data_IF_510273235315
#
_entry.id   IF_510273235315
#
_cell.length_a   1.000
_cell.length_b   1.000
_cell.length_c   1.000
_cell.angle_alpha   90.00
_cell.angle_beta   90.00
_cell.angle_gamma   90.00
#
_symmetry.space_group_name_H-M   'P 1'
#
loop_
_entity.id
_entity.type
_entity.pdbx_description
1 polymer ?
#
# COMPACT_ATOMS: atom_id res chain seq x y z
N UNK A 1 -11.93 -7.71 2.91
CA UNK A 1 -11.61 -8.55 1.50
C UNK A 1 -11.62 -7.02 0.77
N UNK A 2 -11.33 -7.05 -0.29
CA UNK A 2 -11.07 -6.08 -1.25
C UNK A 2 -11.81 -6.69 -2.75
N UNK A 3 -12.09 -6.29 -4.07
CA UNK A 3 -12.89 -6.47 -5.05
C UNK A 3 -11.81 -6.03 -5.82
N UNK A 4 -11.30 -7.23 -6.46
CA UNK A 4 -10.73 -7.02 -7.89
C UNK A 4 -11.14 -6.82 -8.95
N UNK A 5 -10.46 -5.29 -9.64
CA UNK A 5 -11.37 -5.22 -10.78
C UNK A 5 -10.24 -5.36 -11.77
N UNK A 6 -10.90 -6.53 -12.75
CA UNK A 6 -9.31 -6.56 -13.75
C UNK A 6 -9.28 -5.59 -14.99
N UNK A 7 -8.21 -5.04 -15.46
CA UNK A 7 -8.32 -4.21 -16.51
C UNK A 7 -8.63 -4.71 -17.78
N UNK A 8 -8.66 -5.56 -18.23
CA UNK A 8 -9.37 -6.31 -19.27
C UNK A 8 -10.93 -6.80 -18.99
N UNK A 9 -11.71 -6.38 -18.20
CA UNK A 9 -12.60 -6.67 -17.97
C UNK A 9 -13.54 -5.50 -18.21
N UNK A 10 -14.76 -5.41 -18.59
CA UNK A 10 -16.15 -4.74 -18.71
C UNK A 10 -16.02 -4.01 -17.85
N UNK A 11 -16.08 -2.81 -18.13
CA UNK A 11 -16.70 -2.09 -16.40
C UNK A 11 -18.43 -2.55 -15.66
N UNK A 12 -18.73 -2.95 -16.92
CA UNK A 12 -20.23 -3.74 -16.52
C UNK A 12 -20.16 -4.82 -15.76
N UNK A 13 -19.23 -5.88 -16.05
CA UNK A 13 -18.63 -7.07 -16.20
C UNK A 13 -18.77 -6.67 -14.24
N UNK A 14 -17.50 -5.89 -13.92
CA UNK A 14 -16.99 -5.61 -12.81
C UNK A 14 -18.07 -4.89 -11.71
N UNK A 15 -19.34 -3.96 -12.41
CA UNK A 15 -20.49 -3.60 -11.41
C UNK A 15 -21.28 -4.46 -11.10
N UNK A 16 -21.28 -5.81 -12.31
CA UNK A 16 -22.05 -7.27 -11.80
C UNK A 16 -21.66 -7.81 -10.28
N UNK A 17 -20.56 -8.00 -10.69
CA UNK A 17 -19.37 -8.94 -9.58
C UNK A 17 -19.38 -8.20 -8.17
N UNK A 18 -18.83 -7.02 -8.38
CA UNK A 18 -19.41 -6.24 -7.27
C UNK A 18 -21.02 -6.04 -6.59
N UNK A 19 -21.84 -6.02 -7.08
CA UNK A 19 -23.22 -6.29 -6.59
C UNK A 19 -23.00 -7.53 -6.26
N UNK A 20 -22.73 -8.63 -6.51
CA UNK A 20 -22.94 -10.53 -6.11
C UNK A 20 -22.05 -10.15 -4.75
N UNK A 21 -20.67 -9.56 -4.43
CA UNK A 21 -19.72 -9.23 -3.33
C UNK A 21 -20.62 -9.12 -2.13
N UNK A 22 -21.20 -7.91 -2.54
CA UNK A 22 -22.27 -6.87 -1.92
C UNK A 22 -23.14 -7.65 -0.97
N UNK A 23 -24.20 -8.77 -1.69
CA UNK A 23 -25.03 -9.31 -1.10
C UNK A 23 -24.12 -10.44 0.00
N UNK A 24 -23.07 -11.43 -0.94
CA UNK A 24 -21.75 -11.76 0.34
C UNK A 24 -21.55 -10.98 1.80
N UNK A 25 -22.02 -10.38 1.32
CA UNK A 25 -21.18 -9.22 2.96
C UNK A 25 -22.11 -8.72 3.90
N UNK A 26 -23.62 -8.77 2.85
CA UNK A 26 -24.76 -8.60 4.11
C UNK A 26 -24.20 -10.06 4.81
N UNK A 27 -24.98 -10.80 3.91
CA UNK A 27 -24.82 -12.43 4.82
C UNK A 27 -23.50 -12.71 5.94
N UNK A 28 -22.65 -12.44 5.35
CA UNK A 28 -21.37 -12.62 6.27
C UNK A 28 -21.60 -11.70 8.08
N UNK A 29 -22.61 -10.29 7.78
CA UNK A 29 -22.65 -10.63 9.08
C UNK A 29 -23.62 -10.95 10.17
N UNK A 30 -24.35 -12.04 9.21
CA UNK A 30 -25.09 -13.24 10.58
C UNK A 30 -23.83 -14.33 10.97
N UNK A 31 -22.84 -14.37 10.41
CA UNK A 31 -21.59 -14.94 10.97
C UNK A 31 -20.82 -14.24 11.93
N UNK A 32 -20.71 -12.81 12.59
CA UNK A 32 -20.34 -12.48 13.44
C UNK A 32 -19.33 -11.00 12.80
N UNK A 33 -19.46 -10.51 11.28
CA UNK A 33 -18.97 -9.53 11.04
C UNK A 33 -17.82 -9.47 10.52
N UNK A 34 -17.24 -10.83 10.36
CA UNK A 34 -15.62 -10.66 9.81
C UNK A 34 -15.32 -10.61 8.55
N UNK A 35 -16.04 -10.68 8.05
CA UNK A 35 -15.72 -10.56 6.28
C UNK A 35 -16.27 -9.15 6.09
N UNK A 36 -15.31 -8.06 5.64
CA UNK A 36 -15.96 -6.60 5.21
C UNK A 36 -15.45 -6.29 4.05
N UNK A 37 -16.43 -5.84 2.88
CA UNK A 37 -15.96 -5.60 1.44
C UNK A 37 -16.32 -4.13 1.10
N UNK A 38 -15.36 -3.39 1.17
CA UNK A 38 -15.48 -1.53 1.12
C UNK A 38 -14.79 -1.52 0.45
N UNK A 39 -13.64 -2.02 -0.12
CA UNK A 39 -12.59 -1.80 -0.94
C UNK A 39 -12.53 -2.54 -2.38
N UNK A 40 -12.27 -1.86 -3.28
CA UNK A 40 -12.14 -2.20 -4.92
C UNK A 40 -10.91 -1.88 -4.84
N UNK A 41 -9.84 -3.02 -5.40
CA UNK A 41 -8.78 -3.13 -5.71
C UNK A 41 -8.33 -2.80 -7.48
N UNK A 42 -7.92 -1.78 -7.64
CA UNK A 42 -7.38 -1.91 -9.25
C UNK A 42 -6.08 -2.14 -9.59
N UNK A 43 -5.35 -2.29 -10.73
CA UNK A 43 -4.38 -2.24 -11.21
C UNK A 43 -3.92 -1.71 -12.57
N UNK A 44 -3.20 -0.28 -11.83
CA UNK A 44 -2.90 0.58 -13.54
C UNK A 44 -1.74 0.25 -14.57
N UNK A 45 -0.62 -0.32 -13.84
CA UNK A 45 0.23 -0.90 -14.38
C UNK A 45 1.03 -2.81 -14.50
N UNK A 46 2.11 -3.13 -14.80
CA UNK A 46 2.58 -4.41 -14.33
C UNK A 46 4.03 -3.79 -13.02
N UNK A 47 5.38 -4.35 -13.84
CA UNK A 47 6.19 -4.09 -13.11
C UNK A 47 7.59 -4.07 -13.74
N UNK A 48 8.72 -3.59 -13.29
CA UNK A 48 9.90 -2.82 -13.64
C UNK A 48 10.10 -3.97 -14.61
N UNK A 49 10.77 -5.39 -13.58
CA UNK A 49 11.60 -6.59 -14.11
C UNK A 49 11.46 -6.78 -15.56
N UNK A 50 9.74 -6.59 -15.71
CA UNK A 50 9.40 -7.36 -16.99
C UNK A 50 8.62 -6.08 -17.59
N UNK A 51 9.27 -4.73 -17.77
CA UNK A 51 8.93 -3.53 -18.85
C UNK A 51 7.53 -3.23 -18.80
N UNK A 52 6.82 -4.00 -18.44
CA UNK A 52 5.24 -3.20 -17.57
C UNK A 52 4.91 -2.45 -16.29
N UNK A 53 5.55 -1.69 -15.76
CA UNK A 53 5.70 -0.81 -15.23
C UNK A 53 5.19 0.33 -16.24
N UNK A 54 4.06 0.86 -15.85
CA UNK A 54 4.31 2.34 -17.00
C UNK A 54 4.96 3.44 -16.69
N UNK A 55 5.96 4.07 -17.49
CA UNK A 55 6.77 5.17 -17.05
C UNK A 55 6.32 6.75 -18.27
N UNK A 56 6.96 7.67 -17.10
CA UNK A 56 6.50 8.89 -18.15
C UNK A 56 7.59 8.65 -19.18
N UNK A 57 9.16 8.45 -18.83
CA UNK A 57 10.02 8.18 -19.72
C UNK A 57 10.43 6.98 -20.00
N UNK A 58 10.79 6.43 -21.67
CA UNK A 58 11.18 5.46 -21.37
C UNK A 58 11.85 4.50 -20.90
N UNK A 59 11.70 3.28 -20.47
CA UNK A 59 13.00 2.62 -20.28
C UNK A 59 14.57 3.06 -20.96
N UNK A 60 15.83 2.00 -20.00
CA UNK A 60 16.79 2.99 -20.48
C UNK A 60 17.45 1.98 -21.78
N UNK A 61 17.11 0.50 -21.63
CA UNK A 61 17.10 -0.48 -22.73
C UNK A 61 16.03 -0.66 -23.54
N UNK A 62 15.14 0.12 -23.48
CA UNK A 62 14.49 -0.04 -24.67
C UNK A 62 13.46 1.15 -24.74
N UNK A 63 12.96 1.46 -26.09
CA UNK A 63 11.80 2.75 -26.64
C UNK A 63 10.78 2.84 -25.99
N UNK A 64 10.06 0.85 -25.34
CA UNK A 64 9.02 1.18 -24.45
C UNK A 64 8.64 2.12 -23.29
N UNK A 65 7.62 2.68 -22.69
CA UNK A 65 7.24 2.66 -21.61
C UNK A 65 6.51 2.01 -20.56
N UNK A 66 6.46 0.88 -20.91
CA UNK A 66 5.59 -0.24 -20.04
C UNK A 66 4.19 0.39 -20.75
N UNK A 67 3.20 -0.24 -19.83
CA UNK A 67 1.82 -0.60 -20.03
C UNK A 67 0.98 0.24 -19.48
N UNK A 68 -0.22 0.83 -19.59
CA UNK A 68 -1.12 1.75 -19.15
C UNK A 68 -1.97 1.00 -18.60
N UNK A 69 -2.80 0.32 -17.94
CA UNK A 69 -4.09 -0.88 -18.17
C UNK A 69 -5.55 0.15 -18.32
N UNK A 70 -5.32 1.45 -18.06
CA UNK A 70 -6.32 2.65 -17.33
C UNK A 70 -6.47 3.37 -18.89
N UNK A 71 -7.26 3.91 -19.64
CA UNK A 71 -7.48 5.24 -20.11
C UNK A 71 -7.97 6.21 -18.81
N UNK A 72 -7.11 7.37 -19.25
CA UNK A 72 -7.32 8.02 -17.85
C UNK A 72 -8.53 8.53 -17.77
N UNK A 73 -9.44 9.24 -18.33
CA UNK A 73 -10.93 9.57 -18.94
C UNK A 73 -12.03 8.81 -18.07
N UNK A 74 -11.64 7.35 -18.35
CA UNK A 74 -12.31 5.92 -17.91
C UNK A 74 -12.48 5.59 -16.51
N UNK A 75 -10.49 5.79 -16.04
CA UNK A 75 -10.05 5.24 -14.75
C UNK A 75 -11.00 6.92 -13.74
N UNK A 76 -10.61 8.08 -14.47
CA UNK A 76 -11.58 9.16 -13.50
C UNK A 76 -13.07 8.75 -13.12
N UNK A 77 -13.24 8.56 -14.15
CA UNK A 77 -15.27 8.22 -13.72
C UNK A 77 -15.10 7.29 -13.17
N UNK A 78 -14.50 6.30 -13.27
CA UNK A 78 -15.14 5.55 -12.70
C UNK A 78 -14.46 5.24 -11.02
N UNK A 79 -13.52 6.30 -10.69
CA UNK A 79 -12.76 6.51 -9.21
C UNK A 79 -14.14 7.07 -9.03
N UNK A 80 -14.68 8.78 -9.51
CA UNK A 80 -15.56 8.96 -9.19
C UNK A 80 -16.52 8.54 -8.41
N UNK A 81 -17.41 7.43 -9.31
CA UNK A 81 -18.23 6.55 -9.05
C UNK A 81 -18.06 5.80 -8.01
N UNK A 82 -16.89 5.06 -7.77
CA UNK A 82 -16.92 4.75 -6.56
C UNK A 82 -16.67 5.00 -5.41
N UNK A 83 -15.97 6.65 -5.88
CA UNK A 83 -15.94 7.35 -4.17
C UNK A 83 -17.61 7.97 -4.07
N UNK A 84 -17.92 7.83 -4.68
CA UNK A 84 -19.70 8.42 -4.43
C UNK A 84 -19.88 7.63 -3.54
N UNK A 85 -20.43 6.17 -3.99
CA UNK A 85 -20.84 5.35 -3.61
C UNK A 85 -19.83 5.08 -2.08
N UNK A 86 -18.92 5.72 -1.86
CA UNK A 86 -18.34 5.37 -0.10
C UNK A 86 -17.47 4.69 -0.33
N UNK A 87 -16.53 3.90 -1.50
CA UNK A 87 -16.00 2.88 -1.65
C UNK A 87 -14.24 3.51 -1.43
N UNK A 88 -13.75 2.62 -0.59
CA UNK A 88 -11.93 2.60 -0.46
C UNK A 88 -11.52 2.33 -2.45
N UNK A 89 -10.68 3.24 -2.44
CA UNK A 89 -9.99 2.83 -4.28
C UNK A 89 -8.30 2.24 -3.40
N UNK A 90 -8.08 1.18 -4.07
CA UNK A 90 -6.65 0.67 -3.60
C UNK A 90 -5.96 0.18 -4.65
N UNK A 91 -5.01 0.81 -5.24
CA UNK A 91 -4.78 1.05 -6.96
C UNK A 91 -3.07 0.54 -6.51
N UNK A 92 -3.08 -0.70 -7.30
CA UNK A 92 -1.70 -0.90 -8.05
C UNK A 92 -1.01 0.48 -8.60
N UNK A 93 0.14 0.48 -8.61
CA UNK A 93 0.74 1.98 -9.11
C UNK A 93 2.72 1.91 -9.03
N UNK A 94 3.51 1.31 -9.80
CA UNK A 94 4.78 0.67 -9.96
C UNK A 94 5.80 1.88 -10.40
N UNK A 95 5.26 1.97 -11.34
CA UNK A 95 5.69 3.16 -12.42
C UNK A 95 5.16 4.93 -12.10
N UNK A 96 5.93 5.47 -12.21
CA UNK A 96 5.68 6.83 -12.40
C UNK A 96 4.80 7.82 -12.87
N UNK A 97 4.59 7.12 -14.19
CA UNK A 97 3.25 7.42 -15.24
C UNK A 97 2.13 6.82 -14.67
N UNK A 98 2.06 5.81 -13.72
CA UNK A 98 1.20 4.90 -13.58
C UNK A 98 0.87 5.63 -12.05
N UNK A 99 1.72 5.84 -11.25
CA UNK A 99 1.13 7.20 -9.98
C UNK A 99 0.84 8.33 -10.45
N UNK A 100 1.36 8.73 -10.89
CA UNK A 100 0.72 10.01 -11.49
C UNK A 100 -0.72 9.82 -12.46
N UNK A 101 -1.11 8.87 -12.77
CA UNK A 101 -2.71 8.58 -13.49
C UNK A 101 -3.70 8.23 -11.91
N UNK A 102 -2.84 7.65 -11.38
CA UNK A 102 -3.66 7.36 -10.62
C UNK A 102 -4.07 8.19 -9.13
N UNK A 103 -2.94 9.01 -8.93
CA UNK A 103 -2.92 10.34 -7.62
C UNK A 103 -4.13 11.55 -8.63
N UNK A 104 -4.08 11.49 -9.96
CA UNK A 104 -4.87 12.15 -10.81
C UNK A 104 -6.25 11.57 -10.87
N UNK A 105 -6.40 10.64 -11.06
CA UNK A 105 -8.08 10.08 -10.76
C UNK A 105 -8.54 9.84 -9.63
N UNK A 106 -7.99 10.04 -7.95
CA UNK A 106 -8.18 10.03 -7.05
C UNK A 106 -9.01 10.97 -6.65
N UNK A 107 -7.68 12.47 -7.22
CA UNK A 107 -7.63 13.59 -6.48
C UNK A 107 -9.29 14.00 -7.36
N UNK A 108 -9.48 13.56 -8.52
CA UNK A 108 -10.96 14.44 -9.49
C UNK A 108 -11.71 13.63 -8.74
N UNK A 109 -12.07 12.67 -8.42
CA UNK A 109 -13.22 11.79 -7.90
C UNK A 109 -13.37 12.59 -6.11
N UNK A 110 -12.26 12.80 -5.35
CA UNK A 110 -12.39 13.49 -4.28
C UNK A 110 -12.99 15.05 -4.74
N UNK A 111 -12.67 15.92 -5.37
CA UNK A 111 -12.79 17.13 -5.82
C UNK A 111 -14.43 17.21 -6.39
N UNK A 112 -14.66 16.19 -7.28
CA UNK A 112 -16.14 16.28 -7.56
C UNK A 112 -16.99 15.99 -6.61
N UNK A 113 -16.70 14.86 -5.24
CA UNK A 113 -17.52 14.31 -4.96
C UNK A 113 -17.45 15.41 -3.73
N UNK A 114 -16.56 16.13 -2.90
CA UNK A 114 -16.06 16.58 -1.92
C UNK A 114 -15.75 15.74 -0.38
N UNK A 115 -15.02 14.52 -1.37
CA UNK A 115 -14.87 13.53 0.01
C UNK A 115 -12.88 13.50 0.51
N UNK A 116 -12.71 14.92 0.00
CA UNK A 116 -11.28 14.40 0.70
C UNK A 116 -11.04 14.08 1.81
N UNK A 117 -9.59 13.27 2.14
CA UNK A 117 -9.81 12.69 3.48
C UNK A 117 -10.37 11.37 4.11
N UNK A 118 -11.48 11.46 3.10
CA UNK A 118 -12.73 10.65 4.06
C UNK A 118 -12.95 9.15 3.82
N UNK A 119 -12.69 8.46 2.93
CA UNK A 119 -12.50 7.11 1.93
C UNK A 119 -11.49 6.57 2.04
N UNK A 120 -10.41 7.29 2.58
CA UNK A 120 -8.85 6.33 2.72
C UNK A 120 -8.31 6.13 1.68
N UNK A 121 -8.61 6.36 0.41
CA UNK A 121 -7.89 5.63 -0.62
C UNK A 121 -6.68 5.44 -0.31
N UNK A 122 -5.77 4.28 -1.46
CA UNK A 122 -4.73 4.06 -1.19
C UNK A 122 -3.80 3.25 -2.53
N UNK A 123 -2.92 4.07 -2.29
CA UNK A 123 -1.89 3.56 -3.74
C UNK A 123 -0.80 2.50 -3.18
N UNK A 124 -0.62 1.53 -3.51
CA UNK A 124 0.53 0.83 -3.01
C UNK A 124 1.42 0.50 -4.33
N UNK A 125 2.48 0.15 -3.39
CA UNK A 125 3.91 -0.28 -4.32
C UNK A 125 4.84 1.27 -4.07
N UNK A 126 4.28 2.18 -4.96
CA UNK A 126 4.88 3.52 -5.35
C UNK A 126 6.38 3.18 -5.43
N UNK A 127 6.72 2.47 -6.37
CA UNK A 127 8.22 2.22 -6.42
C UNK A 127 8.54 3.55 -7.14
N UNK A 128 8.52 4.08 -8.14
CA UNK A 128 8.39 5.31 -8.23
C UNK A 128 7.53 6.27 -8.91
N UNK A 129 7.49 7.60 -7.71
CA UNK A 129 6.78 8.47 -7.63
C UNK A 129 7.50 9.84 -7.81
N UNK A 130 6.51 10.70 -8.36
CA UNK A 130 7.20 12.41 -8.24
C UNK A 130 7.12 12.75 -7.36
N UNK A 131 7.63 13.97 -6.83
CA UNK A 131 7.52 14.78 -5.71
C UNK A 131 6.29 15.33 -5.53
N UNK A 132 5.93 15.87 -6.49
CA UNK A 132 4.58 16.75 -6.76
C UNK A 132 3.49 15.98 -6.76
N UNK A 133 3.31 14.07 -7.29
CA UNK A 133 2.24 13.12 -6.51
C UNK A 133 2.20 12.90 -5.67
N UNK A 134 3.14 12.59 -4.49
CA UNK A 134 3.49 12.77 -3.06
C UNK A 134 3.05 13.71 -2.13
N UNK A 135 3.33 15.85 -2.40
CA UNK A 135 2.36 16.43 -2.44
C UNK A 135 1.15 16.16 -2.36
N UNK A 136 0.53 16.03 -3.47
CA UNK A 136 -0.98 15.35 -3.59
C UNK A 136 -1.75 14.44 -2.54
N UNK A 137 -0.50 13.49 -2.61
CA UNK A 137 -1.48 12.31 -1.91
C UNK A 137 -1.59 12.94 -0.19
N UNK A 138 -0.04 13.28 -0.23
CA UNK A 138 -0.50 14.04 1.04
C UNK A 138 -1.64 15.32 1.49
N UNK A 139 -1.54 16.16 0.46
CA UNK A 139 -2.69 17.42 0.83
C UNK A 139 -4.43 16.69 0.80
N UNK A 140 -4.34 15.40 0.20
CA UNK A 140 -5.58 14.55 -0.14
C UNK A 140 -6.03 13.46 0.61
N UNK A 141 -5.03 12.87 1.41
CA UNK A 141 -5.25 11.99 2.73
C UNK A 141 -5.12 10.92 1.61
N UNK A 142 -4.38 10.79 0.87
CA UNK A 142 -4.15 9.80 0.27
C UNK A 142 -3.09 8.80 0.48
N UNK A 143 -3.49 7.32 1.01
CA UNK A 143 -2.80 6.53 1.86
C UNK A 143 -1.47 5.41 0.65
N UNK A 144 -0.13 5.87 1.41
CA UNK A 144 0.95 4.96 0.85
C UNK A 144 1.24 3.36 1.56
N UNK A 145 0.54 2.78 0.70
CA UNK A 145 0.84 1.25 1.37
C UNK A 145 2.31 0.39 0.76
N UNK A 146 2.80 0.39 1.52
CA UNK A 146 4.66 0.20 0.71
C UNK A 146 5.19 -1.08 1.58
N UNK A 147 6.03 -1.88 0.12
CA UNK A 147 6.58 -3.17 0.63
C UNK A 147 8.36 -2.93 0.80
N UNK A 148 8.55 -2.36 2.33
CA UNK A 148 9.95 -2.61 2.90
C UNK A 148 10.59 -3.54 2.62
N UNK A 149 10.32 -5.17 2.04
CA UNK A 149 11.41 -5.92 1.96
C UNK A 149 11.26 -5.85 0.79
N UNK A 150 11.39 -4.59 -0.62
CA UNK A 150 11.77 -4.77 -1.63
C UNK A 150 12.45 -3.31 -1.84
N UNK A 151 13.00 -2.24 -0.84
CA UNK A 151 13.67 -1.92 -0.40
C UNK A 151 15.29 -2.11 -0.92
N UNK A 152 15.84 -1.53 -1.31
CA UNK A 152 16.93 -1.70 -1.89
C UNK A 152 18.10 -1.93 -0.69
N UNK A 153 18.65 -2.92 -0.17
CA UNK A 153 19.41 -3.00 1.12
C UNK A 153 21.08 -2.74 1.09
N UNK A 154 21.29 -2.69 -0.88
CA UNK A 154 22.70 -2.70 -1.07
C UNK A 154 23.01 -1.28 -2.29
N UNK A 155 24.09 -1.26 -2.48
CA UNK A 155 24.27 -0.50 -3.91
C UNK A 155 24.08 -1.67 -5.32
N UNK A 156 24.36 -3.28 -4.50
CA UNK A 156 24.18 -3.88 -5.77
C UNK A 156 22.56 -4.48 -6.10
N UNK A 157 22.05 -3.97 -5.14
CA UNK A 157 20.27 -4.08 -5.37
C UNK A 157 19.76 -2.93 -6.54
N UNK A 158 20.35 -1.69 -6.51
CA UNK A 158 19.92 -0.90 -7.27
C UNK A 158 20.55 -1.48 -8.59
N UNK A 159 21.90 -2.01 -8.88
CA UNK A 159 22.03 -2.94 -9.97
C UNK A 159 21.48 -3.95 -10.73
N UNK A 160 20.44 -4.26 -9.85
CA UNK A 160 18.97 -4.86 -10.63
C UNK A 160 18.37 -4.26 -11.25
N UNK A 161 17.84 -2.81 -11.34
CA UNK A 161 16.81 -2.25 -11.93
C UNK A 161 17.74 -0.94 -12.79
N UNK A 162 18.34 -0.98 -12.46
CA UNK A 162 19.64 0.64 -12.89
C UNK A 162 19.51 0.00 -14.40
N UNK A 163 19.96 -1.18 -14.96
CA UNK A 163 19.46 -1.67 -16.72
C UNK A 163 17.92 -0.69 -17.24
N UNK A 164 16.88 -1.17 -16.31
CA UNK A 164 15.77 -0.27 -17.41
C UNK A 164 15.60 1.07 -16.40
N UNK A 165 16.01 1.06 -15.88
CA UNK A 165 15.88 3.36 -15.06
C UNK A 165 16.77 3.83 -15.24
N UNK A 166 18.20 3.50 -15.33
CA UNK A 166 19.11 4.05 -15.18
C UNK A 166 19.17 5.16 -13.13
N UNK A 167 19.60 6.49 -13.61
CA UNK A 167 19.40 6.80 -12.45
C UNK A 167 18.51 6.98 -11.89
N UNK A 168 16.96 6.81 -12.17
CA UNK A 168 15.59 6.51 -12.03
C UNK A 168 15.94 5.65 -10.84
N UNK A 169 16.28 4.23 -10.77
CA UNK A 169 16.19 3.23 -9.81
C UNK A 169 17.14 4.14 -8.58
N UNK A 170 18.07 5.17 -8.57
CA UNK A 170 18.16 5.62 -6.86
C UNK A 170 17.15 6.10 -6.33
N UNK A 171 16.10 6.48 -7.23
CA UNK A 171 15.03 7.41 -6.81
C UNK A 171 14.26 6.46 -6.03
N UNK A 172 13.89 5.48 -6.28
CA UNK A 172 12.98 4.12 -5.74
C UNK A 172 12.41 4.54 -4.19
N UNK A 173 11.14 4.04 -4.21
CA UNK A 173 10.54 3.76 -2.80
C UNK A 173 11.14 5.11 -2.01
N UNK A 174 10.60 6.32 -2.26
CA UNK A 174 10.69 7.17 -1.62
C UNK A 174 9.92 7.33 0.04
N UNK A 175 10.22 6.52 1.02
CA UNK A 175 9.26 6.28 1.96
C UNK A 175 9.18 7.75 3.03
N UNK A 176 10.82 8.17 3.55
CA UNK A 176 10.91 9.36 4.31
C UNK A 176 10.27 10.63 3.46
N UNK A 177 10.37 10.70 2.49
CA UNK A 177 9.85 11.63 1.58
C UNK A 177 8.40 11.48 1.51
N UNK A 178 7.48 10.15 1.48
CA UNK A 178 6.37 10.44 1.70
C UNK A 178 5.79 10.70 3.12
N UNK A 179 6.28 10.38 4.11
CA UNK A 179 6.22 10.87 5.89
C UNK A 179 6.50 12.17 5.73
N UNK A 180 7.12 12.71 5.34
CA UNK A 180 8.21 14.17 5.49
C UNK A 180 6.64 15.47 5.11
N UNK A 181 6.21 14.79 3.84
CA UNK A 181 4.73 15.17 2.90
C UNK A 181 3.70 15.36 3.69
N UNK A 182 3.63 14.29 4.65
CA UNK A 182 2.11 13.94 4.96
C UNK A 182 1.68 13.16 4.58
N UNK A 183 2.03 12.28 4.23
CA UNK A 183 1.37 11.05 3.45
C UNK A 183 1.16 10.12 4.51
N UNK A 184 0.08 9.28 4.59
CA UNK A 184 0.46 8.03 6.01
C UNK A 184 0.57 6.77 5.37
N UNK A 185 1.48 6.47 5.89
CA UNK A 185 2.09 5.10 5.41
C UNK A 185 1.68 4.22 6.31
N UNK A 186 1.51 2.90 5.41
CA UNK A 186 1.16 1.55 5.76
C UNK A 186 2.13 0.26 6.04
N UNK A 187 2.33 -0.65 6.58
CA UNK A 187 3.33 -1.86 6.15
C UNK A 187 2.41 -2.81 5.16
N UNK A 188 3.01 -3.10 4.10
CA UNK A 188 2.62 -4.81 3.72
C UNK A 188 3.69 -5.55 3.33
N UNK A 189 3.24 -7.08 2.56
CA UNK A 189 4.24 -8.03 2.51
C UNK A 189 4.22 -7.87 1.12
N UNK A 190 2.93 -7.92 0.10
CA UNK A 190 2.21 -8.48 -0.59
C UNK A 190 2.58 -10.07 -1.24
N UNK A 191 2.39 -10.33 0.09
CA UNK A 191 2.22 -11.64 -0.21
C UNK A 191 1.39 -12.85 -0.57
N UNK A 192 1.83 -13.33 -1.59
CA UNK A 192 3.16 -14.51 -1.84
C UNK A 192 4.20 -13.96 -2.59
N UNK A 193 4.53 -12.99 -2.93
CA UNK A 193 5.07 -12.18 -3.77
C UNK A 193 6.34 -12.26 -2.75
N UNK A 194 6.41 -11.54 -1.33
CA UNK A 194 7.17 -11.62 -0.42
C UNK A 194 7.36 -13.18 -0.37
N UNK A 195 8.65 -13.50 0.29
CA UNK A 195 8.36 -15.39 0.92
C UNK A 195 8.96 -15.45 2.51
N UNK A 196 8.96 -13.93 2.80
CA UNK A 196 9.44 -14.00 4.41
C UNK A 196 8.12 -13.15 4.93
N UNK A 197 6.70 -12.59 4.94
CA UNK A 197 6.58 -11.48 5.09
C UNK A 197 6.30 -11.25 6.60
N UNK A 198 7.31 -11.43 7.45
CA UNK A 198 7.46 -11.29 9.03
C UNK A 198 7.41 -9.36 9.19
N UNK A 199 6.87 -8.81 9.71
CA UNK A 199 6.65 -7.39 9.94
C UNK A 199 8.32 -6.87 10.60
N UNK A 200 9.06 -7.51 11.40
CA UNK A 200 10.19 -7.47 11.96
C UNK A 200 11.36 -7.12 10.71
N UNK A 201 10.98 -8.02 9.96
CA UNK A 201 11.78 -8.31 8.47
C UNK A 201 11.53 -6.69 7.82
N UNK A 202 10.63 -6.49 7.53
CA UNK A 202 9.96 -5.45 7.00
C UNK A 202 10.16 -3.93 7.43
N UNK A 203 10.46 -4.12 8.91
CA UNK A 203 10.37 -2.62 9.47
C UNK A 203 11.92 -2.34 9.77
N UNK A 204 12.89 -3.81 9.57
CA UNK A 204 14.34 -3.73 9.31
C UNK A 204 15.11 -3.76 7.99
N UNK A 205 14.37 -3.65 7.01
CA UNK A 205 14.57 -3.39 6.32
C UNK A 205 14.46 -1.71 5.63
N UNK A 206 13.48 -1.60 5.92
CA UNK A 206 12.95 0.21 6.05
C UNK A 206 14.11 0.98 6.27
N UNK A 207 14.50 0.53 7.90
CA UNK A 207 15.68 1.17 8.91
C UNK A 207 17.23 0.75 8.22
N UNK A 208 17.46 0.11 7.41
CA UNK A 208 18.40 -0.10 7.58
C UNK A 208 18.78 -0.01 5.37
N UNK A 209 18.10 0.32 4.78
CA UNK A 209 17.89 0.69 3.14
C UNK A 209 19.39 1.08 3.40
N UNK A 210 19.71 1.16 2.12
CA UNK A 210 21.38 1.63 1.24
C UNK A 210 20.82 3.50 1.52
N UNK A 211 20.04 3.76 1.13
CA UNK A 211 19.77 5.20 0.86
C UNK A 211 19.17 5.65 2.47
N UNK A 212 20.25 5.98 3.18
CA UNK A 212 20.42 6.93 4.08
C UNK A 212 18.99 8.25 3.91
N UNK A 213 18.37 8.35 3.36
CA UNK A 213 17.86 9.86 2.98
C UNK A 213 16.55 9.71 3.36
N UNK A 214 16.22 7.85 2.47
CA UNK A 214 15.16 7.52 2.43
C UNK A 214 14.35 6.20 3.61
N UNK A 215 15.48 5.94 4.80
CA UNK A 215 15.25 5.51 5.86
C UNK A 215 14.05 5.81 6.65
N UNK A 216 13.18 5.11 7.15
CA UNK A 216 12.17 5.24 7.97
C UNK A 216 12.59 4.67 9.44
N UNK A 217 12.58 5.55 10.39
CA UNK A 217 13.05 4.92 11.54
C UNK A 217 11.59 3.82 12.02
N UNK A 218 12.61 2.94 13.12
CA UNK A 218 11.64 1.88 13.42
C UNK A 218 10.49 2.81 14.00
N UNK A 219 10.20 3.40 15.21
CA UNK A 219 8.74 3.69 15.42
C UNK A 219 7.83 3.64 14.45
N UNK A 220 8.27 4.75 13.28
CA UNK A 220 7.72 4.65 12.21
C UNK A 220 7.14 3.61 11.67
N UNK A 221 7.58 3.07 11.14
CA UNK A 221 6.97 1.40 10.74
C UNK A 221 6.23 0.69 11.97
N UNK A 222 7.10 0.71 13.03
CA UNK A 222 6.11 0.18 13.94
C UNK A 222 4.26 0.42 14.20
N UNK A 223 4.49 1.60 13.59
CA UNK A 223 3.16 2.61 13.24
C UNK A 223 2.21 1.92 12.20
N UNK A 224 3.36 1.89 11.18
CA UNK A 224 2.89 1.40 9.80
C UNK A 224 2.39 0.41 9.66
N UNK A 225 2.56 -0.91 10.53
CA UNK A 225 2.18 -2.02 10.71
C UNK A 225 1.27 -2.37 11.38
N UNK A 226 0.99 -1.21 12.28
CA UNK A 226 -0.20 -1.65 13.47
C UNK A 226 -1.01 -0.58 13.53
N UNK A 227 -1.09 0.98 14.30
CA UNK A 227 -2.03 1.95 14.58
C UNK A 227 -2.39 2.28 12.43
N UNK A 228 -1.66 2.60 11.73
CA UNK A 228 -1.96 3.03 10.48
C UNK A 228 -2.68 1.68 9.53
N UNK A 229 -2.14 0.52 9.53
CA UNK A 229 -2.64 -0.25 9.09
C UNK A 229 -4.15 -0.21 9.56
N UNK A 230 -4.27 -0.43 10.98
CA UNK A 230 -5.98 0.17 11.30
C UNK A 230 -6.45 0.78 11.00
N UNK A 231 -6.19 2.03 10.95
CA UNK A 231 -6.55 3.08 10.31
C UNK A 231 -7.22 2.78 8.90
N UNK A 232 -6.26 2.38 8.15
CA UNK A 232 -6.56 2.34 6.61
C UNK A 232 -7.67 1.20 6.63
N UNK A 233 -7.58 0.10 7.41
CA UNK A 233 -8.76 -0.62 7.43
C UNK A 233 -9.97 -0.24 8.26
N UNK A 234 -10.51 0.63 8.69
CA UNK A 234 -11.37 1.26 9.28
C UNK A 234 -11.75 0.82 10.83
N UNK A 235 -10.60 -0.11 11.37
CA UNK A 235 -10.20 -0.71 12.70
C UNK A 235 -9.99 -0.41 13.52
N UNK A 236 -9.41 1.58 13.45
CA UNK A 236 -8.74 2.40 14.18
C UNK A 236 -8.87 2.36 15.66
N UNK A 237 -10.42 1.82 16.08
CA UNK A 237 -11.26 2.19 17.33
C UNK A 237 -11.20 0.92 17.79
N UNK A 238 -10.50 -0.30 17.61
CA UNK A 238 -10.37 -1.26 18.39
C UNK A 238 -9.21 -2.43 18.21
N UNK A 239 -8.20 -2.05 16.73
CA UNK A 239 -6.75 -2.42 16.57
C UNK A 239 -5.82 -1.30 16.61
N UNK A 240 -4.22 -2.15 16.64
CA UNK A 240 -3.86 -1.39 16.56
C UNK A 240 -2.93 -0.62 17.40
N UNK A 241 -3.29 -0.43 18.89
CA UNK A 241 -2.85 0.12 20.01
C UNK A 241 -3.12 -0.73 20.75
N UNK A 242 -2.12 -0.65 21.95
CA UNK A 242 -2.01 -0.77 23.36
C UNK A 242 -3.23 0.29 24.55
N UNK A 243 -4.27 0.05 24.12
CA UNK A 243 -4.94 0.81 24.86
C UNK A 243 -6.33 0.12 25.61
N UNK A 244 -7.23 0.34 26.81
CA UNK A 244 -8.15 -0.09 27.28
C UNK A 244 -8.87 -0.08 26.11
N UNK A 245 -10.11 -1.28 26.51
CA UNK A 245 -11.29 -1.16 25.30
C UNK A 245 -10.92 -1.64 23.94
N UNK A 246 -9.29 -1.63 23.72
CA UNK A 246 -8.71 -2.71 22.42
C UNK A 246 -8.67 -3.74 22.43
N UNK A 247 -8.69 -4.87 21.39
CA UNK A 247 -8.60 -6.00 21.62
C UNK A 247 -7.27 -6.38 21.59
N UNK A 248 -7.02 -7.68 22.39
CA UNK A 248 -6.15 -7.90 22.55
C UNK A 248 -4.97 -8.59 21.67
N UNK A 249 -4.75 -8.12 20.30
CA UNK A 249 -3.74 -8.46 19.47
C UNK A 249 -2.68 -8.11 20.08
N UNK A 250 -1.63 -9.48 20.07
CA UNK A 250 -0.39 -8.72 20.76
C UNK A 250 0.98 -9.71 20.34
N UNK A 251 2.22 -9.09 20.04
CA UNK A 251 3.10 -9.64 19.56
C UNK A 251 3.80 -9.02 20.77
N UNK A 252 4.98 -9.68 21.58
CA UNK A 252 6.01 -9.81 22.45
C UNK A 252 7.41 -9.97 21.97
N UNK A 253 8.34 -9.48 21.97
CA UNK A 253 9.69 -10.00 21.39
C UNK A 253 10.51 -9.72 23.10
N UNK A 254 11.46 -10.80 22.91
CA UNK A 254 12.41 -10.58 24.42
C UNK A 254 13.30 -9.29 24.19
N UNK A 255 13.48 -8.53 23.51
CA UNK A 255 14.55 -7.63 23.46
C UNK A 255 13.42 -6.28 22.91
N UNK A 256 13.97 -5.32 22.69
CA UNK A 256 13.51 -3.79 22.50
C UNK A 256 13.36 -4.05 21.11
N UNK A 257 12.52 -3.83 20.15
CA UNK A 257 12.84 -3.62 18.92
C UNK A 257 12.53 -2.35 18.36
N UNK A 258 12.34 -1.61 19.25
CA UNK A 258 12.45 0.04 18.57
C UNK A 258 13.52 0.51 18.64
N UNK A 259 14.35 0.16 19.32
CA UNK A 259 15.96 0.85 19.10
C UNK A 259 16.45 0.44 17.71
N UNK A 260 16.74 -1.13 17.48
CA UNK A 260 17.11 -1.41 16.34
C UNK A 260 16.51 -2.94 16.37
N UNK A 261 16.68 -3.78 14.85
CA UNK A 261 15.85 -4.25 14.61
C UNK A 261 16.73 -5.34 13.46
N UNK A 262 17.20 -5.98 13.62
CA UNK A 262 17.79 -7.06 12.53
C UNK A 262 17.02 -7.66 11.37
N UNK A 263 15.84 -8.08 12.03
CA UNK A 263 14.62 -8.70 10.79
C UNK A 263 14.34 -10.25 11.16
N UNK A 264 14.95 -10.80 11.72
CA UNK A 264 15.56 -12.11 12.15
C UNK A 264 15.00 -12.68 13.78
N UNK A 265 14.17 -11.61 14.48
CA UNK A 265 13.50 -11.59 15.54
C UNK A 265 12.00 -12.50 15.61
N UNK A 266 12.30 -13.64 16.87
CA UNK A 266 11.30 -14.48 17.11
C UNK A 266 10.43 -14.04 18.20
N UNK A 267 9.31 -14.06 17.61
CA UNK A 267 8.20 -13.67 18.91
C UNK A 267 8.19 -14.71 20.25
N UNK A 268 7.83 -13.80 21.43
CA UNK A 268 8.34 -14.91 22.43
C UNK A 268 6.65 -14.77 23.32
N UNK A 269 5.89 -14.34 22.45
CA UNK A 269 4.65 -14.22 22.94
C UNK A 269 4.33 -13.67 22.14
N UNK A 270 2.61 -14.44 21.73
CA UNK A 270 2.04 -14.39 20.34
C UNK A 270 0.32 -14.16 21.19
N UNK A 271 -0.48 -13.16 20.87
CA UNK A 271 -1.93 -13.25 21.38
C UNK A 271 -3.06 -12.34 20.49
N UNK A 272 -3.91 -13.17 20.25
CA UNK A 272 -4.88 -13.00 19.52
C UNK A 272 -6.41 -13.04 19.86
N UNK A 273 -6.94 -12.05 19.94
CA UNK A 273 -8.27 -11.86 20.33
C UNK A 273 -8.30 -12.33 22.02
N UNK A 274 -7.24 -12.22 22.74
CA UNK A 274 -6.96 -12.30 23.83
C UNK A 274 -6.79 -13.95 24.05
N UNK A 275 -6.05 -14.65 22.93
CA UNK A 275 -5.79 -16.32 23.56
C UNK A 275 -4.49 -15.94 22.86
N UNK A 276 -3.72 -16.60 23.87
CA UNK A 276 -2.05 -17.00 23.83
C UNK A 276 -2.11 -18.19 23.04
N UNK A 277 -1.45 -17.91 22.18
CA UNK A 277 -0.90 -19.16 20.59
C UNK A 277 0.83 -19.32 20.62
N UNK A 278 1.43 -18.17 21.25
CA UNK A 278 2.72 -18.88 21.47
C UNK A 278 3.33 -18.27 22.93
N UNK A 279 4.38 -19.40 23.64
CA UNK A 279 4.71 -18.48 24.46
C UNK A 279 5.99 -19.59 24.56
N UNK A 280 6.80 -18.85 24.31
CA UNK A 280 8.20 -19.29 24.44
C UNK A 280 8.97 -18.85 25.88
#
# INVERSE_FOLDING_TARGET
LALTVQPWEKLEESRQRYGQLMKIEKESRFYGGHIQIHTVKLYMDGVVENHTAYMEAPYEDQAGRGKNFWDLETLREFCRELDEEGHQIHIHAIGDGAVHDAVTALVYAMDRNGTARKHRHVIAHLQIASDEDIRLMGQYGIIASIQPYWFPQSEKDYGLEKPFLGERAEAEYKARTLEAMGVLITGASDSPVTPRPAPVLGIAMAGNRCQEKERLPVPAMIRAFTRNGAYQLFRERELGMIQRGFRADLVGYREAIWEQVDGDEIPAFLMVDGKIYLKN
#
